data_IF_490026440458
#
_entry.id   IF_490026440458
#
_cell.length_a   1.000
_cell.length_b   1.000
_cell.length_c   1.000
_cell.angle_alpha   90.00
_cell.angle_beta   90.00
_cell.angle_gamma   90.00
#
_symmetry.space_group_name_H-M   'P 1'
#
loop_
_entity.id
_entity.type
_entity.pdbx_description
1 polymer ?
#
# COMPACT_ATOMS: atom_id res chain seq x y z
N UNK A 1 -9.06 19.35 -17.41
CA UNK A 1 -8.81 18.29 -16.76
C UNK A 1 -7.22 17.66 -17.70
N UNK A 2 -6.24 17.40 -17.29
CA UNK A 2 -5.09 17.03 -18.04
C UNK A 2 -4.67 15.44 -17.21
N UNK A 3 -4.76 14.46 -18.17
CA UNK A 3 -4.17 13.32 -17.87
C UNK A 3 -3.10 12.54 -18.13
N UNK A 4 -1.99 12.23 -17.77
CA UNK A 4 -0.89 11.72 -17.80
C UNK A 4 -0.37 10.09 -17.45
N UNK A 5 -0.09 9.12 -18.16
CA UNK A 5 0.52 7.82 -17.65
C UNK A 5 2.19 8.38 -17.23
N UNK A 6 2.16 7.60 -16.05
CA UNK A 6 3.40 7.62 -15.60
C UNK A 6 3.72 5.84 -14.71
N UNK A 7 4.72 5.69 -14.69
CA UNK A 7 5.47 3.96 -13.78
C UNK A 7 4.38 3.31 -14.42
N UNK A 8 4.51 2.88 -15.50
CA UNK A 8 3.84 1.76 -17.18
C UNK A 8 2.02 2.20 -16.97
N UNK A 9 1.72 2.37 -15.75
CA UNK A 9 0.33 2.19 -15.89
C UNK A 9 -0.48 2.83 -14.75
N UNK A 10 0.54 3.59 -14.01
CA UNK A 10 -0.36 5.38 -13.01
C UNK A 10 -0.72 6.39 -14.00
N UNK A 11 -1.86 6.97 -13.20
CA UNK A 11 -2.45 8.16 -13.91
C UNK A 11 -2.22 9.00 -12.83
N UNK A 12 -1.73 10.18 -13.71
CA UNK A 12 -1.86 11.91 -12.84
C UNK A 12 -3.09 12.63 -13.77
N UNK A 13 -4.39 13.23 -12.83
CA UNK A 13 -5.02 14.52 -13.81
C UNK A 13 -4.94 15.32 -12.62
N UNK A 14 -4.95 16.54 -13.05
CA UNK A 14 -4.95 17.98 -12.99
C UNK A 14 -6.10 18.67 -12.96
N UNK A 15 -6.19 19.30 -11.61
CA UNK A 15 -7.54 20.37 -11.59
C UNK A 15 -6.84 21.22 -10.90
N UNK A 16 -7.05 22.79 -11.77
CA UNK A 16 -7.04 23.69 -11.25
C UNK A 16 -8.83 24.34 -10.53
N UNK A 17 -8.27 25.56 -9.42
CA UNK A 17 -9.58 26.26 -8.95
C UNK A 17 -9.95 27.31 -9.89
N UNK A 18 -10.09 27.81 -9.24
CA UNK A 18 -10.52 29.54 -9.69
C UNK A 18 -9.70 29.98 -10.09
N UNK A 19 -9.86 31.00 -10.86
CA UNK A 19 -9.07 31.62 -11.73
C UNK A 19 -7.29 31.20 -11.79
N UNK A 20 -7.22 29.75 -12.64
CA UNK A 20 -6.50 28.84 -12.69
C UNK A 20 -5.55 28.43 -12.00
N UNK A 21 -5.59 28.86 -10.88
CA UNK A 21 -4.78 27.95 -9.84
C UNK A 21 -3.91 29.03 -8.92
N UNK A 22 -3.68 30.17 -9.05
CA UNK A 22 -2.80 31.51 -8.97
C UNK A 22 -2.22 31.60 -7.46
N UNK A 23 -2.91 30.80 -6.39
CA UNK A 23 -1.68 30.89 -5.11
C UNK A 23 -0.92 29.93 -5.27
N UNK A 24 -0.18 29.59 -6.57
CA UNK A 24 1.10 28.43 -6.45
C UNK A 24 0.93 27.05 -5.38
N UNK A 25 -0.58 26.81 -4.93
CA UNK A 25 0.10 26.06 -3.73
C UNK A 25 -1.02 24.57 -4.82
N UNK A 26 -0.45 23.61 -4.39
CA UNK A 26 -0.78 22.27 -4.91
C UNK A 26 -1.01 21.02 -3.72
N UNK A 27 -1.80 20.31 -3.79
CA UNK A 27 -2.49 19.39 -3.39
C UNK A 27 -2.68 17.63 -3.88
N UNK A 28 -1.85 17.02 -3.65
CA UNK A 28 -1.99 15.58 -4.12
C UNK A 28 -3.47 14.86 -3.34
N UNK A 29 -4.19 14.11 -3.71
CA UNK A 29 -4.96 13.23 -3.91
C UNK A 29 -4.47 12.05 -4.33
N UNK A 30 -4.62 10.73 -3.48
CA UNK A 30 -3.84 9.28 -3.99
C UNK A 30 -4.78 8.66 -3.61
N UNK A 31 -4.79 7.58 -4.83
CA UNK A 31 -5.28 6.18 -4.67
C UNK A 31 -4.66 5.30 -5.48
N UNK A 32 -4.54 4.22 -4.97
CA UNK A 32 -3.91 2.66 -4.90
C UNK A 32 -5.08 2.02 -6.58
N UNK A 33 -4.73 1.38 -7.17
CA UNK A 33 -5.88 0.78 -8.90
C UNK A 33 -5.70 -0.83 -8.38
N UNK A 34 -4.52 -1.32 -8.03
CA UNK A 34 -3.80 -2.94 -8.23
C UNK A 34 -5.19 -3.84 -7.60
N UNK A 35 -5.16 -4.92 -8.24
CA UNK A 35 -5.88 -6.03 -7.72
C UNK A 35 -5.00 -7.25 -7.29
N UNK A 36 -5.31 -8.00 -6.14
CA UNK A 36 -4.32 -9.00 -5.40
C UNK A 36 -4.26 -9.98 -7.02
N UNK A 37 -3.25 -10.84 -6.68
CA UNK A 37 -2.92 -12.16 -7.43
C UNK A 37 -3.75 -13.12 -7.01
N UNK A 38 -5.28 -13.20 -6.56
CA UNK A 38 -5.82 -14.03 -6.08
C UNK A 38 -7.40 -14.40 -6.94
N UNK A 39 -7.41 -15.62 -6.85
CA UNK A 39 -8.98 -16.32 -6.73
C UNK A 39 -10.00 -15.50 -6.15
N UNK A 40 -11.21 -14.65 -6.79
CA UNK A 40 -12.44 -14.17 -6.43
C UNK A 40 -13.39 -15.46 -6.18
N UNK A 41 -13.97 -15.82 -4.88
CA UNK A 41 -14.76 -16.77 -5.34
C UNK A 41 -16.26 -16.22 -4.78
N UNK A 42 -16.32 -14.99 -4.88
CA UNK A 42 -17.62 -13.93 -4.56
C UNK A 42 -18.71 -14.41 -6.04
N UNK A 43 -19.98 -13.99 -5.73
CA UNK A 43 -21.00 -15.03 -6.89
C UNK A 43 -22.13 -13.40 -7.29
N UNK A 44 -21.84 -12.24 -6.31
CA UNK A 44 -22.33 -11.17 -6.71
C UNK A 44 -22.47 -10.67 -8.04
N UNK A 45 -23.07 -9.64 -8.47
CA UNK A 45 -23.16 -9.62 -9.72
C UNK A 45 -21.74 -7.86 -10.46
N UNK A 46 -20.92 -7.61 -9.27
CA UNK A 46 -19.87 -7.35 -9.28
C UNK A 46 -18.34 -8.39 -9.15
N UNK A 47 -18.60 -9.46 -9.00
CA UNK A 47 -17.70 -9.93 -8.97
C UNK A 47 -16.54 -10.07 -9.66
N UNK A 48 -15.30 -9.96 -9.62
CA UNK A 48 -13.78 -10.08 -10.51
C UNK A 48 -14.60 -11.06 -11.95
N UNK A 49 -14.22 -10.28 -13.07
CA UNK A 49 -14.23 -11.15 -14.23
C UNK A 49 -13.06 -12.02 -14.69
N UNK A 50 -11.64 -11.76 -14.09
CA UNK A 50 -10.63 -12.06 -14.58
C UNK A 50 -9.92 -13.18 -13.57
N UNK A 51 -10.01 -13.69 -14.29
CA UNK A 51 -9.55 -15.62 -13.28
C UNK A 51 -8.01 -15.18 -12.95
N UNK A 52 -7.67 -15.40 -11.20
CA UNK A 52 -6.85 -15.18 -10.65
C UNK A 52 -6.39 -13.81 -9.98
N UNK A 53 -7.52 -12.97 -10.17
CA UNK A 53 -7.60 -11.12 -9.82
C UNK A 53 -9.03 -11.16 -8.94
N UNK A 54 -8.32 -10.50 -7.70
CA UNK A 54 -9.00 -9.62 -7.11
C UNK A 54 -9.22 -8.80 -6.39
N UNK A 55 -9.77 -7.52 -6.11
CA UNK A 55 -10.17 -6.56 -5.28
C UNK A 55 -10.52 -7.19 -3.70
N UNK A 56 -9.08 -7.29 -2.98
CA UNK A 56 -9.62 -7.96 -1.74
C UNK A 56 -8.91 -6.87 -0.66
N UNK A 57 -8.06 -5.89 -1.20
CA UNK A 57 -7.89 -4.51 -0.47
C UNK A 57 -8.81 -3.02 -0.61
N UNK A 58 -9.47 -3.40 -1.57
CA UNK A 58 -10.12 -2.30 -1.56
C UNK A 58 -9.98 -1.35 -2.18
N UNK A 59 -9.16 -1.35 -3.07
CA UNK A 59 -8.70 -0.36 -4.39
C UNK A 59 -9.20 0.32 -5.06
N UNK A 60 -10.73 -0.51 -5.74
CA UNK A 60 -11.70 -0.54 -6.56
C UNK A 60 -12.39 0.75 -5.84
N UNK A 61 -12.73 0.41 -4.67
CA UNK A 61 -13.68 1.75 -4.16
C UNK A 61 -12.53 2.88 -3.70
N UNK A 62 -11.02 2.88 -3.64
CA UNK A 62 -9.91 3.81 -3.41
C UNK A 62 -10.05 4.91 -4.45
N UNK A 63 -10.02 4.29 -5.76
CA UNK A 63 -9.98 4.10 -7.00
C UNK A 63 -11.19 5.52 -7.01
N UNK A 64 -12.55 4.54 -7.06
CA UNK A 64 -13.99 4.96 -7.17
C UNK A 64 -14.38 6.70 -6.16
N UNK A 65 -13.60 6.72 -4.79
CA UNK A 65 -13.86 7.85 -4.63
C UNK A 65 -12.86 8.67 -4.80
N UNK A 66 -11.50 9.17 -5.13
CA UNK A 66 -10.81 9.24 -6.09
C UNK A 66 -11.54 10.09 -7.51
N UNK A 67 -12.33 9.24 -7.96
CA UNK A 67 -13.03 10.01 -9.64
C UNK A 67 -13.87 10.38 -9.09
N UNK A 68 -14.67 10.01 -7.82
CA UNK A 68 -15.74 10.92 -7.33
C UNK A 68 -15.38 12.32 -7.01
N UNK A 69 -14.43 12.35 -6.34
CA UNK A 69 -13.57 13.47 -5.66
C UNK A 69 -13.55 14.58 -6.99
N UNK A 70 -12.77 13.80 -7.92
CA UNK A 70 -12.40 14.48 -8.96
C UNK A 70 -13.41 14.98 -9.94
N UNK A 71 -14.30 14.38 -10.08
CA UNK A 71 -15.62 14.74 -10.81
C UNK A 71 -16.27 15.93 -9.89
N UNK A 72 -16.70 15.71 -8.79
CA UNK A 72 -16.83 17.16 -7.47
C UNK A 72 -16.37 18.39 -7.73
N UNK A 73 -14.80 18.40 -8.28
CA UNK A 73 -13.91 19.22 -7.85
C UNK A 73 -13.49 20.09 -9.35
N UNK A 74 -13.77 19.55 -9.90
CA UNK A 74 -13.53 19.39 -11.66
C UNK A 74 -14.98 20.66 -12.13
N UNK A 75 -15.88 20.15 -11.26
CA UNK A 75 -17.37 20.77 -11.72
C UNK A 75 -17.31 22.01 -10.83
N UNK A 76 -17.40 22.21 -9.49
CA UNK A 76 -17.22 23.06 -8.50
C UNK A 76 -16.03 24.32 -8.60
N UNK A 77 -14.99 23.95 -8.63
CA UNK A 77 -13.53 24.63 -9.13
C UNK A 77 -13.85 26.01 -8.00
N UNK A 78 -14.15 25.35 -7.08
CA UNK A 78 -14.75 26.40 -5.80
C UNK A 78 -13.19 26.62 -4.77
N UNK A 79 -12.16 26.45 -5.46
CA UNK A 79 -11.05 26.59 -4.59
C UNK A 79 -9.70 27.17 -5.12
N UNK A 80 -8.42 27.40 -4.39
CA UNK A 80 -7.48 28.40 -4.59
C UNK A 80 -6.10 27.21 -5.01
N UNK A 81 -5.75 27.42 -5.99
CA UNK A 81 -4.33 26.60 -6.20
C UNK A 81 -4.70 24.91 -6.79
N UNK A 82 -3.95 24.16 -7.37
CA UNK A 82 -4.35 22.84 -8.08
C UNK A 82 -4.33 21.70 -7.41
N UNK A 83 -5.57 20.87 -7.38
CA UNK A 83 -5.18 19.22 -7.07
C UNK A 83 -4.88 18.76 -8.19
N UNK A 84 -3.83 17.82 -7.60
CA UNK A 84 -3.12 16.65 -8.33
C UNK A 84 -3.66 15.38 -7.95
N UNK A 85 -4.15 14.63 -8.76
CA UNK A 85 -4.72 13.03 -8.52
C UNK A 85 -4.04 12.37 -9.14
N UNK A 86 -3.53 11.41 -8.40
CA UNK A 86 -2.39 10.11 -8.57
C UNK A 86 -3.36 9.50 -8.14
N UNK A 87 -3.31 8.59 -9.57
CA UNK A 87 -3.95 6.79 -9.71
C UNK A 87 -2.46 6.50 -9.79
N UNK A 88 -2.12 5.36 -8.53
CA UNK A 88 -1.04 4.67 -8.42
C UNK A 88 -1.10 3.21 -8.81
N UNK A 89 -0.47 2.51 -9.53
CA UNK A 89 -0.15 1.45 -9.39
C UNK A 89 0.75 0.35 -8.60
N UNK A 90 0.58 -1.14 -8.52
CA UNK A 90 1.41 -1.95 -7.68
C UNK A 90 1.96 -1.61 -6.28
N UNK A 91 0.57 -1.07 -6.08
CA UNK A 91 1.03 -0.90 -4.20
C UNK A 91 1.33 -1.99 -3.60
N UNK A 92 0.57 -3.42 -3.74
CA UNK A 92 0.91 -4.65 -2.71
C UNK A 92 2.11 -5.29 -3.32
N UNK A 93 2.09 -5.00 -4.78
CA UNK A 93 4.00 -6.32 -4.77
C UNK A 93 4.67 -5.19 -5.58
N UNK A 94 4.55 -4.41 -5.97
CA UNK A 94 5.69 -4.12 -6.83
C UNK A 94 6.43 -2.45 -7.29
N UNK A 95 6.02 -1.85 -5.80
CA UNK A 95 6.48 -0.56 -5.79
C UNK A 95 6.61 0.42 -6.47
N UNK A 96 5.14 0.43 -7.27
CA UNK A 96 4.00 1.40 -8.14
C UNK A 96 4.72 2.76 -7.81
N UNK A 97 4.63 3.50 -6.77
CA UNK A 97 4.66 4.74 -5.98
C UNK A 97 5.99 4.72 -6.27
N UNK A 98 7.30 4.50 -5.92
CA UNK A 98 8.55 4.46 -6.20
C UNK A 98 8.65 4.26 -7.80
N UNK A 99 8.35 3.86 -8.79
CA UNK A 99 8.23 3.51 -10.25
C UNK A 99 7.33 5.21 -10.53
N UNK A 100 6.09 5.60 -10.12
CA UNK A 100 6.03 6.75 -10.56
C UNK A 100 6.86 7.99 -10.23
N UNK A 101 7.17 7.81 -9.00
CA UNK A 101 8.51 8.98 -8.59
C UNK A 101 9.91 8.60 -9.52
N UNK A 102 9.92 8.03 -9.56
CA UNK A 102 11.28 7.32 -10.73
C UNK A 102 11.03 8.57 -11.85
N UNK A 103 9.63 8.04 -12.63
CA UNK A 103 9.22 8.67 -13.59
C UNK A 103 9.33 10.35 -13.62
N UNK A 104 9.56 10.84 -12.29
CA UNK A 104 9.55 12.53 -12.13
C UNK A 104 8.38 12.97 -11.94
N UNK A 105 7.22 11.96 -10.53
CA UNK A 105 6.19 12.70 -10.60
C UNK A 105 5.63 13.90 -10.04
N UNK A 106 7.16 14.48 -9.05
CA UNK A 106 7.08 15.47 -8.26
C UNK A 106 7.80 16.17 -9.06
N UNK A 107 8.13 16.32 -10.14
CA UNK A 107 9.16 16.81 -10.75
C UNK A 107 8.21 17.56 -11.61
N UNK A 108 7.29 17.14 -12.06
CA UNK A 108 6.65 17.70 -13.20
C UNK A 108 5.07 17.80 -12.31
N UNK A 109 4.82 17.74 -11.30
CA UNK A 109 3.48 17.28 -10.93
C UNK A 109 3.68 17.89 -9.21
N UNK A 110 4.50 19.19 -9.08
CA UNK A 110 5.05 19.34 -7.69
C UNK A 110 3.60 19.51 -6.56
N UNK A 111 3.88 18.90 -5.04
CA UNK A 111 2.61 18.94 -4.43
C UNK A 111 3.36 19.51 -3.44
N UNK A 112 2.71 20.21 -2.44
CA UNK A 112 2.98 20.81 -0.62
C UNK A 112 2.71 19.39 0.17
N UNK A 113 1.89 18.81 -0.32
CA UNK A 113 1.28 17.45 0.55
C UNK A 113 0.42 16.87 -0.54
N UNK A 114 0.86 15.17 -0.28
CA UNK A 114 -0.48 14.06 -0.40
C UNK A 114 -1.34 13.52 0.62
N UNK A 115 -2.37 13.51 -0.01
CA UNK A 115 -3.34 12.69 0.98
C UNK A 115 -3.89 11.32 0.24
N UNK A 116 -3.67 10.26 1.09
CA UNK A 116 -4.25 8.93 0.82
C UNK A 116 -5.72 8.91 1.71
N UNK A 117 -6.27 7.77 1.43
CA UNK A 117 -7.41 7.13 2.47
C UNK A 117 -7.48 5.69 1.71
N UNK A 118 -7.79 4.51 3.08
CA UNK A 118 -8.07 3.31 3.05
C UNK A 118 -9.19 2.93 3.30
N UNK A 119 -10.14 2.29 2.43
CA UNK A 119 -11.63 2.28 3.27
C UNK A 119 -11.13 1.17 4.40
N UNK A 120 -11.89 1.37 5.55
CA UNK A 120 -11.58 0.09 6.85
C UNK A 120 -12.77 -0.76 7.20
N UNK A 121 -12.85 -2.12 6.84
CA UNK A 121 -13.97 -2.93 7.25
C UNK A 121 -14.64 -2.63 8.48
N UNK A 122 -15.70 -2.52 8.72
CA UNK A 122 -16.04 -2.44 10.09
C UNK A 122 -16.44 -0.54 10.83
N UNK A 123 -15.77 -0.02 9.73
CA UNK A 123 -15.88 1.59 10.35
C UNK A 123 -17.34 1.84 9.41
N UNK A 124 -17.94 2.56 10.11
CA UNK A 124 -19.38 2.95 9.22
C UNK A 124 -18.86 3.70 8.17
N UNK A 125 -20.12 4.24 7.37
CA UNK A 125 -19.94 4.74 5.82
C UNK A 125 -20.29 6.04 6.69
N UNK A 126 -18.87 7.21 6.41
CA UNK A 126 -19.05 8.99 6.41
C UNK A 126 -18.10 8.68 8.00
N UNK A 127 -17.71 7.92 8.19
CA UNK A 127 -16.91 7.94 9.34
C UNK A 127 -15.29 8.19 9.52
N UNK A 128 -14.20 8.84 9.50
CA UNK A 128 -13.08 9.27 9.22
C UNK A 128 -12.55 8.54 10.09
N UNK A 129 -11.22 8.04 10.37
CA UNK A 129 -10.02 7.95 10.98
C UNK A 129 -8.91 8.53 10.78
N UNK A 130 -8.29 9.49 11.76
CA UNK A 130 -7.10 10.20 11.39
C UNK A 130 -6.22 9.47 13.14
N UNK A 131 -4.89 9.58 12.52
CA UNK A 131 -3.67 9.21 13.09
C UNK A 131 -3.01 10.59 13.36
N UNK A 132 -2.51 11.05 14.20
CA UNK A 132 -1.54 12.31 15.03
C UNK A 132 -0.03 11.75 14.58
N UNK A 133 0.26 10.36 14.40
CA UNK A 133 1.41 9.98 14.35
C UNK A 133 1.37 8.47 13.14
N UNK A 134 2.78 7.89 13.04
CA UNK A 134 2.83 6.83 11.86
C UNK A 134 1.42 5.97 11.95
N UNK A 135 0.89 5.54 10.91
CA UNK A 135 -0.74 5.12 10.92
C UNK A 135 -0.32 3.51 10.36
N UNK A 136 1.04 3.36 9.63
CA UNK A 136 1.02 1.95 8.81
C UNK A 136 2.57 1.66 8.94
N UNK A 137 2.47 0.43 9.28
CA UNK A 137 4.15 -0.07 9.57
C UNK A 137 4.11 -0.42 8.24
N UNK A 138 5.93 -0.32 8.72
CA UNK A 138 6.94 -0.79 7.44
C UNK A 138 6.89 -2.17 7.10
N UNK A 139 6.94 -2.67 5.55
CA UNK A 139 7.09 -4.14 5.42
C UNK A 139 8.16 -4.65 4.80
N UNK A 140 9.08 -5.91 5.13
CA UNK A 140 10.14 -5.95 4.64
C UNK A 140 10.46 -7.64 3.91
N UNK A 141 10.39 -7.75 3.12
CA UNK A 141 11.14 -9.36 2.50
C UNK A 141 12.31 -9.77 2.69
N UNK A 142 12.21 -10.71 3.48
CA UNK A 142 13.82 -11.67 3.19
C UNK A 142 13.68 -13.30 3.26
N UNK A 143 14.64 -13.88 2.68
CA UNK A 143 14.94 -15.09 2.65
C UNK A 143 16.25 -15.53 3.27
N UNK A 144 15.76 -17.18 3.92
CA UNK A 144 16.83 -17.74 4.79
C UNK A 144 16.78 -18.75 3.91
N UNK A 145 17.81 -19.37 3.77
CA UNK A 145 18.56 -20.68 2.75
C UNK A 145 19.17 -21.33 3.51
N UNK A 146 18.62 -22.31 4.87
CA UNK A 146 19.39 -23.62 5.36
C UNK A 146 19.84 -24.58 5.10
N UNK A 147 21.25 -24.80 4.38
CA UNK A 147 21.99 -25.67 3.96
C UNK A 147 22.18 -26.76 4.92
N UNK A 148 21.36 -27.60 4.56
CA UNK A 148 21.90 -29.22 5.24
C UNK A 148 22.73 -29.74 4.57
N UNK A 149 23.31 -31.21 5.10
CA UNK A 149 23.70 -32.48 4.47
C UNK A 149 23.45 -33.74 4.04
N UNK A 150 22.73 -34.13 3.06
CA UNK A 150 22.42 -35.14 3.02
C UNK A 150 22.67 -37.06 3.51
N UNK A 151 22.20 -37.49 4.29
CA UNK A 151 22.89 -39.16 4.26
C UNK A 151 21.99 -40.15 3.98
N UNK A 152 22.40 -41.62 4.79
CA UNK A 152 21.99 -42.51 4.14
C UNK A 152 20.43 -42.62 5.37
N UNK A 153 19.47 -42.66 5.38
CA UNK A 153 18.96 -43.10 6.39
C UNK A 153 18.80 -43.91 7.89
N UNK A 154 19.43 -44.84 7.39
CA UNK A 154 20.35 -45.26 8.86
C UNK A 154 21.22 -45.31 9.28
N UNK A 155 21.92 -43.67 9.07
CA UNK A 155 23.33 -43.17 8.88
C UNK A 155 23.15 -41.64 9.74
N UNK A 156 21.65 -41.25 10.08
CA UNK A 156 21.37 -39.69 10.24
C UNK A 156 22.83 -39.04 11.12
N UNK A 157 23.59 -39.79 11.94
CA UNK A 157 24.68 -39.31 12.28
C UNK A 157 25.66 -38.96 11.49
N UNK A 158 25.65 -39.29 9.94
CA UNK A 158 26.37 -39.01 8.98
C UNK A 158 25.55 -37.21 8.23
N UNK A 159 24.33 -36.58 8.55
CA UNK A 159 23.71 -35.82 8.17
C UNK A 159 23.53 -34.60 8.85
N UNK A 160 23.23 -33.68 8.15
CA UNK A 160 22.74 -32.50 8.71
C UNK A 160 21.73 -32.00 8.50
N UNK A 161 20.44 -32.23 9.35
CA UNK A 161 18.81 -31.93 8.88
C UNK A 161 19.06 -30.78 9.09
N UNK A 162 18.59 -29.56 8.03
CA UNK A 162 17.76 -28.44 8.41
C UNK A 162 16.86 -28.50 9.07
N UNK A 163 16.27 -29.11 9.13
CA UNK A 163 14.33 -28.80 9.22
C UNK A 163 14.34 -28.32 11.14
N UNK A 164 15.29 -29.05 11.82
CA UNK A 164 15.33 -28.61 13.08
C UNK A 164 15.32 -26.89 13.46
N UNK A 165 16.56 -26.63 12.91
CA UNK A 165 16.92 -25.58 12.66
C UNK A 165 15.72 -24.81 11.95
N UNK A 166 15.30 -25.20 10.93
CA UNK A 166 14.40 -24.16 10.85
C UNK A 166 12.88 -23.58 11.30
N UNK A 167 13.01 -24.94 11.86
CA UNK A 167 11.44 -24.36 12.92
C UNK A 167 12.08 -23.73 14.26
N UNK A 168 13.19 -23.64 14.52
CA UNK A 168 13.97 -22.74 15.64
C UNK A 168 13.54 -21.20 14.97
N UNK A 169 14.67 -21.34 13.76
CA UNK A 169 14.40 -19.81 13.71
C UNK A 169 12.87 -19.30 13.65
N UNK A 170 11.57 -20.16 12.65
CA UNK A 170 10.22 -19.68 12.49
C UNK A 170 9.96 -19.36 14.17
N UNK A 171 10.24 -20.12 14.91
CA UNK A 171 9.78 -19.96 16.36
C UNK A 171 10.60 -18.90 17.27
N UNK A 172 11.84 -18.37 16.87
CA UNK A 172 12.27 -17.33 16.99
C UNK A 172 11.43 -16.04 16.69
N UNK A 173 11.62 -15.92 15.37
CA UNK A 173 10.92 -14.61 14.90
C UNK A 173 9.40 -14.49 15.28
N UNK A 174 8.67 -15.49 15.92
CA UNK A 174 7.72 -15.07 16.98
C UNK A 174 7.89 -14.49 18.16
N UNK A 175 9.12 -14.78 18.74
CA UNK A 175 9.73 -13.87 20.70
C UNK A 175 9.96 -12.43 20.35
N UNK A 176 10.07 -12.10 18.75
CA UNK A 176 10.32 -10.63 19.00
C UNK A 176 8.86 -10.02 18.88
N UNK A 177 8.04 -10.36 18.34
CA UNK A 177 6.87 -9.68 18.49
C UNK A 177 6.21 -9.96 19.87
N UNK A 178 6.17 -11.05 20.47
CA UNK A 178 5.57 -11.40 21.38
C UNK A 178 6.16 -11.12 23.06
N UNK A 179 7.45 -11.26 22.47
CA UNK A 179 8.28 -10.79 24.09
C UNK A 179 9.34 -9.58 24.03
N UNK A 180 9.69 -9.31 23.05
CA UNK A 180 10.42 -8.25 22.45
C UNK A 180 9.74 -6.99 22.28
N UNK A 181 9.37 -5.83 23.33
CA UNK A 181 9.19 -4.61 23.38
C UNK A 181 9.46 -3.56 22.80
N UNK A 182 10.78 -3.50 21.86
CA UNK A 182 11.69 -2.69 21.68
C UNK A 182 11.16 -2.10 20.14
N UNK A 183 10.34 -2.32 19.50
CA UNK A 183 9.78 -2.12 18.15
C UNK A 183 8.19 -1.75 18.78
N UNK A 184 7.95 -2.14 19.46
CA UNK A 184 6.49 -1.59 20.05
C UNK A 184 6.86 -0.74 21.15
N UNK A 185 7.77 0.14 21.05
CA UNK A 185 7.83 1.13 22.12
C UNK A 185 8.31 0.99 23.41
N UNK A 186 9.15 0.67 24.22
CA UNK A 186 9.06 0.88 25.91
C UNK A 186 9.14 0.28 26.57
N UNK A 187 10.41 -1.44 26.40
CA UNK A 187 9.92 -2.08 27.32
C UNK A 187 9.85 -1.72 28.57
N UNK A 188 10.56 -0.63 28.79
CA UNK A 188 10.55 -0.07 30.53
C UNK A 188 9.27 0.25 30.79
N UNK A 189 8.15 0.41 30.40
CA UNK A 189 6.83 0.79 30.73
C UNK A 189 6.22 -0.89 31.08
N UNK A 190 6.94 -1.80 30.61
CA UNK A 190 6.16 -3.07 31.24
C UNK A 190 7.06 -3.73 32.42
N UNK A 191 7.96 -2.80 33.12
CA UNK A 191 9.19 -3.22 33.97
C UNK A 191 8.22 -2.20 35.16
N UNK A 192 7.38 -1.40 35.01
CA UNK A 192 6.48 -0.57 36.05
C UNK A 192 5.48 -1.20 36.51
#
# INVERSE_FOLDING_TARGET
MCIRDRGKTGVVGLIRGRDGGQSGRSLGLRADMDALPMQELNSFAHASKTPGKMHACGHDGHTTMLLAAAQHLARQRDFDGTVVLIFQPAEELGGGAHAMIEDGLFERFPVDAVFGTHNWPGMAVGDIALSSGPVMASTNEFKIVIQGRGCHGAMPHMGIDPVPVACQVVQGFQTIISLSLIHISEPTRQAE
#
